data_IF_317508230792
#
_entry.id   IF_317508230792
#
_cell.length_a   1.000
_cell.length_b   1.000
_cell.length_c   1.000
_cell.angle_alpha   90.00
_cell.angle_beta   90.00
_cell.angle_gamma   90.00
#
_symmetry.space_group_name_H-M   'P 1'
#
loop_
_entity.id
_entity.type
_entity.pdbx_description
1 polymer ?
#
# COMPACT_ATOMS: atom_id res chain seq x y z
N UNK A 1 11.98 5.92 43.98
CA UNK A 1 12.67 4.41 44.06
C UNK A 1 11.44 3.51 44.48
N UNK A 2 11.49 2.41 44.11
CA UNK A 2 11.43 0.93 44.08
C UNK A 2 10.04 0.54 43.62
N UNK A 3 10.26 -0.01 42.40
CA UNK A 3 9.77 -1.04 41.45
C UNK A 3 9.00 -2.41 42.44
N UNK A 4 7.77 -2.61 41.70
CA UNK A 4 7.39 -3.87 42.64
C UNK A 4 7.26 -4.24 41.02
N UNK A 5 7.38 -5.66 40.33
CA UNK A 5 6.97 -6.71 39.74
C UNK A 5 6.43 -7.62 40.56
N UNK A 6 5.38 -8.79 39.61
CA UNK A 6 4.80 -9.41 40.51
C UNK A 6 5.74 -10.44 39.38
N UNK A 7 6.25 -11.84 40.08
CA UNK A 7 7.14 -12.97 39.64
C UNK A 7 5.29 -13.97 39.59
N UNK A 8 5.10 -14.17 38.00
CA UNK A 8 4.30 -15.57 37.82
C UNK A 8 5.14 -16.79 37.51
N UNK A 9 4.86 -17.61 38.10
CA UNK A 9 5.41 -18.80 38.58
C UNK A 9 4.79 -19.69 38.08
N UNK A 10 5.33 -20.43 36.90
CA UNK A 10 5.16 -21.80 36.68
C UNK A 10 3.63 -22.57 35.89
N UNK A 11 3.80 -23.23 35.05
CA UNK A 11 3.94 -24.41 34.67
C UNK A 11 4.88 -25.39 34.07
N UNK A 12 4.90 -26.52 33.65
CA UNK A 12 5.97 -27.20 33.91
C UNK A 12 4.72 -28.67 33.40
N UNK A 13 5.53 -29.46 32.21
CA UNK A 13 4.33 -30.57 32.25
C UNK A 13 3.93 -29.94 30.82
N UNK A 14 4.25 -30.64 29.65
CA UNK A 14 4.62 -32.12 29.17
C UNK A 14 5.76 -32.31 28.03
N UNK A 15 6.90 -32.98 28.58
CA UNK A 15 7.96 -33.17 28.15
C UNK A 15 7.47 -34.54 26.82
N UNK A 16 7.63 -34.81 25.36
CA UNK A 16 7.69 -35.84 24.73
C UNK A 16 8.72 -35.40 23.41
N UNK A 17 10.06 -35.83 24.12
CA UNK A 17 11.06 -36.83 23.06
C UNK A 17 10.13 -36.27 21.92
N UNK A 18 11.94 -35.86 21.47
CA UNK A 18 12.27 -36.41 19.68
C UNK A 18 13.76 -36.10 19.31
N UNK A 19 14.20 -36.85 19.73
CA UNK A 19 15.99 -36.51 18.91
C UNK A 19 16.40 -35.71 18.13
N UNK A 20 17.56 -35.66 18.97
CA UNK A 20 18.98 -34.79 18.55
C UNK A 20 19.46 -35.64 17.33
N UNK A 21 19.47 -34.59 16.41
CA UNK A 21 20.44 -34.64 15.33
C UNK A 21 21.51 -33.12 14.60
N UNK A 22 22.72 -33.44 15.11
CA UNK A 22 23.91 -32.99 15.11
C UNK A 22 24.14 -33.01 13.55
N UNK A 23 24.60 -31.66 12.57
CA UNK A 23 25.17 -31.84 11.88
C UNK A 23 26.14 -30.82 12.13
N UNK A 24 27.52 -31.98 12.56
CA UNK A 24 28.93 -31.25 11.70
C UNK A 24 29.39 -33.10 11.45
N UNK A 25 29.06 -32.63 10.07
CA UNK A 25 29.97 -33.96 8.48
C UNK A 25 29.96 -33.15 7.55
N UNK A 26 30.62 -32.66 7.24
CA UNK A 26 31.45 -33.49 5.44
C UNK A 26 30.61 -32.38 4.33
N UNK A 27 31.92 -31.67 3.57
CA UNK A 27 31.85 -31.64 2.28
C UNK A 27 32.25 -32.65 1.46
N UNK A 28 31.30 -32.88 0.20
CA UNK A 28 31.72 -33.52 -0.86
C UNK A 28 32.61 -33.07 -1.83
N UNK A 29 33.84 -33.38 -2.20
CA UNK A 29 34.33 -33.34 -3.14
C UNK A 29 33.91 -34.04 -4.38
N UNK A 30 33.72 -34.02 -5.45
CA UNK A 30 34.01 -34.50 -6.80
C UNK A 30 32.55 -34.93 -7.49
N UNK A 31 32.27 -34.88 -8.60
CA UNK A 31 31.83 -35.47 -9.89
C UNK A 31 31.17 -34.57 -10.86
N UNK A 32 32.41 -34.82 -11.88
CA UNK A 32 32.10 -34.58 -12.97
C UNK A 32 31.64 -35.13 -13.93
N UNK A 33 30.44 -34.78 -15.20
CA UNK A 33 30.52 -35.26 -16.16
C UNK A 33 31.25 -34.05 -17.20
N UNK A 34 32.11 -34.48 -17.58
CA UNK A 34 31.99 -35.08 -19.45
C UNK A 34 30.81 -34.70 -20.28
N UNK A 35 32.12 -33.64 -20.85
CA UNK A 35 32.74 -34.47 -22.32
C UNK A 35 31.92 -34.72 -23.27
N UNK A 36 31.58 -33.47 -24.31
CA UNK A 36 31.35 -32.96 -25.40
C UNK A 36 31.87 -32.03 -26.32
N UNK A 37 32.67 -32.29 -26.92
CA UNK A 37 33.71 -31.24 -28.13
C UNK A 37 33.52 -30.89 -28.78
N UNK A 38 32.88 -28.91 -29.40
CA UNK A 38 32.98 -29.27 -30.57
C UNK A 38 34.24 -28.75 -31.07
N UNK A 39 35.33 -28.85 -32.12
CA UNK A 39 36.22 -28.41 -32.36
C UNK A 39 36.38 -26.95 -33.34
N UNK A 40 37.11 -26.16 -33.15
CA UNK A 40 37.72 -25.34 -33.78
C UNK A 40 36.70 -23.82 -33.79
N UNK A 41 37.76 -22.93 -33.48
CA UNK A 41 37.26 -21.34 -33.80
C UNK A 41 38.53 -20.56 -33.18
N UNK A 42 39.45 -20.38 -34.03
CA UNK A 42 40.72 -19.60 -33.05
C UNK A 42 40.27 -18.33 -32.51
N UNK A 43 41.31 -17.12 -32.37
CA UNK A 43 41.28 -16.42 -30.90
C UNK A 43 41.55 -14.47 -31.39
N UNK A 44 41.23 -13.80 -30.58
CA UNK A 44 41.55 -12.56 -31.28
C UNK A 44 40.27 -11.07 -30.78
N UNK A 45 39.98 -11.39 -29.93
CA UNK A 45 38.86 -10.00 -30.05
C UNK A 45 38.41 -9.59 -28.33
N UNK A 46 39.43 -8.74 -27.64
CA UNK A 46 39.53 -8.12 -26.17
C UNK A 46 38.79 -7.47 -26.44
N UNK A 47 37.11 -7.36 -26.22
CA UNK A 47 36.06 -6.52 -25.88
C UNK A 47 35.72 -6.81 -25.00
N UNK A 48 35.86 -5.04 -23.78
CA UNK A 48 35.92 -4.87 -22.68
C UNK A 48 34.14 -4.92 -22.65
N UNK A 49 33.44 -5.60 -21.88
CA UNK A 49 31.84 -5.58 -21.69
C UNK A 49 31.53 -4.13 -21.73
N UNK A 50 31.04 -3.33 -21.92
CA UNK A 50 30.59 -1.85 -22.22
C UNK A 50 29.63 -2.22 -21.30
N UNK A 51 29.29 -1.39 -20.24
CA UNK A 51 28.03 -1.43 -19.39
C UNK A 51 26.81 -1.38 -20.12
N UNK A 52 25.82 -1.81 -20.29
CA UNK A 52 24.23 -1.45 -20.67
C UNK A 52 23.91 -0.02 -20.01
N UNK A 53 24.20 0.88 -20.82
CA UNK A 53 23.70 2.07 -20.04
C UNK A 53 22.07 2.05 -20.16
N UNK A 54 21.23 2.52 -19.45
CA UNK A 54 19.64 2.40 -19.58
C UNK A 54 19.22 3.32 -20.04
N UNK A 55 18.38 3.21 -21.14
CA UNK A 55 17.87 4.34 -21.93
C UNK A 55 17.29 5.53 -21.05
N UNK A 56 17.68 6.61 -21.40
CA UNK A 56 17.27 7.79 -20.64
C UNK A 56 15.98 7.95 -20.52
N UNK A 57 15.24 8.16 -19.05
CA UNK A 57 13.53 8.08 -19.78
C UNK A 57 13.01 9.57 -20.44
N UNK A 58 11.84 9.29 -20.96
CA UNK A 58 11.79 10.39 -22.08
C UNK A 58 11.32 11.74 -21.47
N UNK A 59 11.30 12.08 -20.30
CA UNK A 59 11.59 13.22 -19.82
C UNK A 59 13.08 14.01 -19.53
N UNK A 60 13.81 13.19 -19.95
CA UNK A 60 15.36 13.79 -19.39
C UNK A 60 15.80 14.62 -20.00
N UNK A 61 15.11 15.01 -21.55
CA UNK A 61 15.31 16.26 -22.27
C UNK A 61 14.58 17.53 -21.96
N UNK A 62 13.56 17.26 -21.08
CA UNK A 62 13.35 18.46 -20.01
C UNK A 62 14.44 19.53 -19.41
N UNK A 63 14.99 20.06 -20.18
CA UNK A 63 16.12 21.00 -19.62
C UNK A 63 15.24 22.05 -19.02
N UNK A 64 15.64 21.88 -17.51
CA UNK A 64 15.03 23.16 -16.42
C UNK A 64 14.69 24.17 -17.35
N UNK A 65 13.59 25.23 -17.31
CA UNK A 65 13.37 26.33 -17.67
C UNK A 65 14.35 27.43 -16.56
N UNK A 66 15.07 27.70 -17.35
CA UNK A 66 15.94 28.96 -16.86
C UNK A 66 15.67 29.43 -16.73
N UNK A 67 15.37 30.10 -15.60
CA UNK A 67 14.38 31.07 -15.14
C UNK A 67 15.11 32.16 -15.37
N UNK A 68 15.11 33.26 -16.55
CA UNK A 68 16.12 34.50 -17.36
C UNK A 68 16.07 35.03 -16.02
N UNK A 69 16.98 35.56 -15.24
CA UNK A 69 16.83 36.55 -14.05
C UNK A 69 16.97 37.72 -14.83
N UNK A 70 15.51 38.45 -14.69
CA UNK A 70 15.35 39.80 -15.72
C UNK A 70 16.47 40.23 -15.61
N UNK A 71 17.06 41.26 -16.49
CA UNK A 71 17.78 42.05 -16.56
C UNK A 71 17.78 43.36 -15.22
N UNK A 72 19.03 43.46 -14.83
CA UNK A 72 19.05 45.08 -13.97
C UNK A 72 19.37 45.41 -14.64
N UNK A 73 18.16 46.35 -14.65
CA UNK A 73 17.89 47.94 -14.97
C UNK A 73 18.27 48.57 -13.60
N UNK A 74 19.16 48.72 -13.65
CA UNK A 74 20.06 50.01 -12.84
C UNK A 74 19.82 51.38 -13.47
N UNK A 75 18.65 51.62 -13.04
CA UNK A 75 18.03 52.94 -13.93
C UNK A 75 18.31 53.87 -12.70
N UNK A 76 19.06 55.13 -13.01
CA UNK A 76 19.64 56.25 -12.44
C UNK A 76 18.57 57.03 -11.23
N UNK A 77 18.78 56.68 -9.98
CA UNK A 77 17.53 57.67 -9.89
C UNK A 77 17.71 59.44 -9.18
N UNK A 78 16.54 59.88 -10.14
CA UNK A 78 16.49 61.76 -9.86
C UNK A 78 16.84 62.08 -8.47
N UNK A 79 17.34 63.09 -8.16
CA UNK A 79 17.70 63.47 -6.83
C UNK A 79 16.05 63.90 -6.44
N UNK A 80 16.23 63.95 -4.59
CA UNK A 80 15.46 63.60 -3.71
C UNK A 80 15.06 64.85 -3.71
N UNK A 81 13.94 65.50 -4.27
CA UNK A 81 13.12 67.07 -3.44
C UNK A 81 12.13 66.25 -2.26
N UNK A 82 12.40 66.70 -0.88
CA UNK A 82 11.81 66.17 -0.62
C UNK A 82 9.73 66.72 -0.28
N UNK A 83 9.05 65.81 -1.17
CA UNK A 83 7.89 66.24 -1.21
C UNK A 83 7.00 65.33 -0.41
N UNK A 84 6.89 65.86 1.30
CA UNK A 84 6.29 64.93 2.34
C UNK A 84 4.60 64.87 1.69
N UNK A 85 4.26 63.90 1.10
CA UNK A 85 3.07 63.58 1.14
C UNK A 85 1.91 63.84 2.00
N UNK A 86 1.34 64.28 2.16
CA UNK A 86 0.31 64.38 3.47
C UNK A 86 -0.91 63.34 2.91
N UNK A 87 -0.94 62.14 3.89
CA UNK A 87 -1.64 61.39 3.32
C UNK A 87 -2.74 62.03 4.20
N UNK A 88 -4.21 62.26 3.62
CA UNK A 88 -5.25 62.51 3.62
C UNK A 88 -5.84 61.45 4.94
N UNK A 89 -6.41 61.77 6.14
CA UNK A 89 -7.27 60.79 6.96
C UNK A 89 -8.08 59.80 6.11
N UNK A 90 -7.89 58.86 5.52
CA UNK A 90 -8.87 57.83 4.66
C UNK A 90 -10.31 57.52 5.45
N UNK A 91 -11.11 57.75 5.20
CA UNK A 91 -12.68 57.12 6.18
C UNK A 91 -12.89 56.07 5.72
N UNK A 92 -12.19 55.11 5.99
CA UNK A 92 -12.35 53.70 6.08
C UNK A 92 -12.34 53.57 7.70
N UNK A 93 -13.75 53.70 8.04
CA UNK A 93 -14.70 52.75 9.07
C UNK A 93 -14.28 51.83 8.71
N UNK A 94 -13.44 50.87 9.39
CA UNK A 94 -13.17 49.64 8.96
C UNK A 94 -14.40 48.55 9.90
N UNK A 95 -15.21 48.52 9.11
CA UNK A 95 -16.39 47.66 9.69
C UNK A 95 -15.35 46.23 10.31
N UNK A 96 -15.35 46.19 11.39
CA UNK A 96 -14.98 44.64 12.22
C UNK A 96 -15.82 43.64 11.34
N UNK A 97 -14.96 43.29 10.20
CA UNK A 97 -15.67 41.90 9.75
C UNK A 97 -14.11 40.86 9.49
N UNK A 98 -13.67 41.05 11.06
CA UNK A 98 -13.13 39.01 11.21
C UNK A 98 -13.14 38.84 12.61
N UNK A 99 -14.48 38.71 12.69
CA UNK A 99 -14.85 37.48 14.21
C UNK A 99 -14.22 36.53 13.83
N UNK A 100 -13.50 35.37 13.87
CA UNK A 100 -13.44 34.13 13.91
C UNK A 100 -14.75 33.65 13.80
N UNK A 101 -14.97 32.71 12.99
CA UNK A 101 -16.08 31.46 13.77
C UNK A 101 -16.31 31.16 14.63
N UNK A 102 -17.48 31.30 15.40
CA UNK A 102 -17.81 30.41 16.72
C UNK A 102 -16.96 28.95 16.68
N UNK A 103 -16.55 28.48 17.86
CA UNK A 103 -15.31 27.22 17.80
C UNK A 103 -16.89 26.44 17.26
N UNK A 104 -16.76 25.28 16.49
CA UNK A 104 -18.00 24.39 16.38
C UNK A 104 -18.11 24.00 17.67
N UNK A 105 -19.51 23.77 18.20
CA UNK A 105 -20.03 22.91 19.33
C UNK A 105 -19.67 21.59 18.88
N UNK A 106 -18.70 20.93 19.88
CA UNK A 106 -18.43 19.72 19.89
C UNK A 106 -19.72 18.88 20.28
N UNK A 107 -20.19 18.10 18.76
CA UNK A 107 -20.92 17.09 19.41
C UNK A 107 -20.68 16.04 18.81
N UNK A 108 -21.28 15.27 20.40
CA UNK A 108 -21.20 13.86 20.62
C UNK A 108 -21.60 12.91 20.04
N UNK A 109 -22.63 13.36 19.07
CA UNK A 109 -23.09 12.66 18.35
C UNK A 109 -22.51 11.50 17.60
N UNK A 110 -21.35 11.94 16.31
CA UNK A 110 -20.50 10.29 15.78
C UNK A 110 -19.97 9.40 17.09
N UNK A 111 -19.96 10.03 18.87
CA UNK A 111 -19.37 9.06 19.84
C UNK A 111 -20.37 8.00 20.23
N UNK A 112 -21.66 8.92 19.80
CA UNK A 112 -22.74 7.77 20.42
C UNK A 112 -23.26 6.59 18.71
N UNK A 113 -23.06 6.96 17.72
CA UNK A 113 -23.25 6.18 16.39
C UNK A 113 -21.97 5.57 16.48
N UNK A 114 -20.96 5.50 17.12
CA UNK A 114 -19.80 4.56 17.12
C UNK A 114 -19.71 3.47 18.30
N UNK A 115 -20.63 3.92 18.88
CA UNK A 115 -20.87 3.08 20.76
C UNK A 115 -22.25 2.50 20.37
N UNK A 116 -22.97 2.97 19.43
CA UNK A 116 -24.17 1.82 19.18
C UNK A 116 -23.61 0.71 17.88
N UNK A 117 -22.63 1.07 17.12
CA UNK A 117 -21.95 0.25 15.82
C UNK A 117 -21.67 -1.00 17.41
N UNK A 118 -20.44 -0.41 18.01
CA UNK A 118 -20.18 -1.33 18.39
C UNK A 118 -20.85 -2.48 19.65
N UNK A 119 -21.70 -2.00 19.96
CA UNK A 119 -22.75 -3.04 20.96
C UNK A 119 -23.62 -3.54 19.49
N UNK A 120 -23.69 -3.43 18.57
CA UNK A 120 -24.51 -4.34 17.48
C UNK A 120 -24.04 -5.11 17.15
N UNK A 121 -22.11 -5.11 16.78
CA UNK A 121 -21.83 -5.88 16.63
C UNK A 121 -20.85 -7.19 17.84
N UNK A 122 -21.05 -6.41 19.13
CA UNK A 122 -20.83 -7.43 19.62
C UNK A 122 -21.91 -8.24 20.04
N UNK A 123 -23.23 -7.82 19.93
CA UNK A 123 -24.70 -8.57 19.73
C UNK A 123 -24.78 -9.73 18.85
N UNK A 124 -23.87 -9.11 17.67
CA UNK A 124 -24.30 -9.90 16.32
C UNK A 124 -23.37 -11.65 16.82
N UNK A 125 -21.85 -11.28 17.35
CA UNK A 125 -20.81 -11.83 17.94
C UNK A 125 -21.30 -12.83 18.85
N UNK A 126 -22.18 -12.53 20.04
CA UNK A 126 -22.64 -13.48 20.54
C UNK A 126 -23.77 -14.23 20.58
N UNK A 127 -24.56 -13.61 19.54
CA UNK A 127 -25.67 -14.77 18.85
C UNK A 127 -25.09 -15.68 17.83
N UNK A 128 -24.13 -15.44 17.59
CA UNK A 128 -23.35 -17.00 16.88
C UNK A 128 -22.62 -17.70 17.50
N UNK A 129 -21.78 -17.27 18.35
CA UNK A 129 -21.17 -18.03 19.78
C UNK A 129 -22.69 -18.89 20.65
N UNK A 130 -23.54 -18.37 20.86
CA UNK A 130 -24.31 -18.77 21.45
C UNK A 130 -25.96 -19.39 21.05
N UNK A 131 -25.44 -19.35 20.02
CA UNK A 131 -26.31 -20.58 18.55
C UNK A 131 -27.00 -21.89 18.87
N UNK A 132 -27.73 -22.59 19.32
CA UNK A 132 -27.67 -23.82 19.89
C UNK A 132 -27.37 -24.83 18.94
N UNK A 133 -26.58 -25.42 18.63
CA UNK A 133 -26.51 -26.48 17.50
C UNK A 133 -27.27 -27.59 18.00
N UNK A 134 -28.69 -27.29 16.96
CA UNK A 134 -29.42 -28.31 16.87
C UNK A 134 -29.64 -28.81 16.16
N UNK A 135 -28.90 -30.45 16.30
CA UNK A 135 -29.21 -31.68 15.63
C UNK A 135 -29.13 -31.59 14.01
N UNK A 136 -28.57 -32.68 13.97
CA UNK A 136 -27.75 -33.58 12.31
C UNK A 136 -28.48 -33.97 11.70
N UNK A 137 -29.20 -33.64 10.73
CA UNK A 137 -29.86 -34.54 9.61
C UNK A 137 -29.40 -34.62 8.76
N UNK A 138 -28.61 -35.99 8.32
CA UNK A 138 -28.02 -36.30 6.84
C UNK A 138 -28.51 -36.45 6.21
N UNK A 139 -27.83 -35.93 4.63
CA UNK A 139 -28.42 -35.57 3.33
C UNK A 139 -28.59 -37.46 2.72
N UNK A 140 -29.56 -37.90 2.81
CA UNK A 140 -30.19 -39.08 1.87
C UNK A 140 -29.07 -39.44 0.45
N UNK A 141 -28.23 -40.37 0.37
CA UNK A 141 -27.73 -40.87 -1.20
C UNK A 141 -28.92 -41.14 -1.99
N UNK A 142 -28.52 -41.26 -3.14
CA UNK A 142 -28.95 -41.55 -4.23
C UNK A 142 -30.34 -41.85 -4.91
N UNK A 143 -30.37 -41.52 -5.80
CA UNK A 143 -31.58 -41.79 -6.86
C UNK A 143 -31.25 -41.34 -8.54
N UNK A 144 -30.96 -42.16 -9.18
CA UNK A 144 -31.26 -42.07 -10.33
C UNK A 144 -32.32 -42.44 -10.66
N UNK A 145 -33.31 -42.56 -11.51
CA UNK A 145 -32.50 -43.24 -13.07
C UNK A 145 -33.39 -42.21 -14.05
N UNK A 146 -33.21 -42.55 -15.42
CA UNK A 146 -33.41 -42.62 -16.99
C UNK A 146 -34.30 -41.12 -17.32
N UNK A 147 -33.27 -40.49 -18.54
CA UNK A 147 -34.24 -40.74 -20.00
C UNK A 147 -35.14 -40.54 -20.20
N UNK A 148 -35.63 -38.92 -20.94
CA UNK A 148 -36.54 -38.73 -21.67
C UNK A 148 -36.12 -38.05 -22.61
N UNK A 149 -35.59 -38.75 -23.53
CA UNK A 149 -35.36 -38.20 -25.28
C UNK A 149 -36.69 -37.30 -25.56
N UNK A 150 -36.67 -35.93 -25.69
CA UNK A 150 -37.07 -34.74 -26.46
C UNK A 150 -36.52 -34.06 -27.39
N UNK A 151 -36.54 -34.55 -28.49
CA UNK A 151 -35.99 -33.43 -30.33
C UNK A 151 -37.05 -32.22 -30.29
N UNK A 152 -36.27 -31.27 -30.32
CA UNK A 152 -37.22 -30.02 -31.00
C UNK A 152 -36.64 -28.93 -30.42
N UNK A 153 -35.63 -27.90 -31.44
CA UNK A 153 -35.87 -26.71 -31.59
C UNK A 153 -34.44 -26.27 -31.65
N UNK A 154 -33.46 -25.78 -32.76
CA UNK A 154 -32.48 -25.27 -32.82
C UNK A 154 -32.58 -23.48 -31.92
N UNK A 155 -31.91 -23.77 -30.79
CA UNK A 155 -31.74 -22.72 -30.40
C UNK A 155 -30.73 -21.29 -31.42
N UNK A 156 -30.72 -20.33 -31.60
CA UNK A 156 -29.86 -19.43 -32.37
C UNK A 156 -28.99 -19.34 -31.75
N UNK A 157 -27.93 -19.69 -32.48
CA UNK A 157 -26.49 -19.06 -32.29
C UNK A 157 -26.37 -17.69 -31.81
N UNK A 158 -26.86 -17.30 -30.76
CA UNK A 158 -25.82 -16.07 -30.13
C UNK A 158 -24.83 -16.42 -29.86
N UNK A 159 -23.74 -15.70 -30.75
CA UNK A 159 -22.28 -15.86 -30.83
C UNK A 159 -22.32 -15.89 -29.15
N UNK A 160 -21.59 -17.06 -28.46
CA UNK A 160 -20.36 -16.94 -27.98
C UNK A 160 -19.39 -15.93 -28.31
N UNK A 161 -19.52 -14.49 -27.01
CA UNK A 161 -18.92 -13.79 -27.38
C UNK A 161 -17.87 -14.05 -26.17
N UNK A 162 -16.56 -14.52 -26.60
CA UNK A 162 -15.87 -14.59 -25.43
C UNK A 162 -15.89 -14.38 -24.22
N UNK A 163 -15.89 -15.48 -23.50
CA UNK A 163 -15.61 -15.60 -21.86
C UNK A 163 -14.96 -15.91 -21.41
N UNK A 164 -14.03 -14.73 -22.47
CA UNK A 164 -12.11 -14.61 -21.29
C UNK A 164 -11.85 -13.62 -20.12
N UNK A 165 -12.62 -14.58 -19.00
CA UNK A 165 -12.60 -14.03 -17.56
C UNK A 165 -13.03 -14.00 -16.50
N UNK A 166 -13.23 -15.74 -16.34
CA UNK A 166 -13.98 -15.93 -15.35
C UNK A 166 -13.89 -15.45 -13.94
N UNK A 167 -13.84 -13.87 -13.72
CA UNK A 167 -13.87 -13.31 -12.19
C UNK A 167 -14.48 -12.11 -12.04
N UNK A 168 -15.17 -11.97 -11.04
CA UNK A 168 -16.36 -11.01 -10.53
C UNK A 168 -15.69 -9.58 -10.48
N UNK A 169 -15.25 -8.50 -11.30
CA UNK A 169 -14.83 -7.10 -11.54
C UNK A 169 -15.22 -6.48 -10.21
N UNK A 170 -16.51 -6.47 -9.78
CA UNK A 170 -16.65 -6.01 -8.51
C UNK A 170 -15.88 -6.22 -7.06
N UNK A 171 -16.20 -7.80 -6.97
CA UNK A 171 -15.19 -8.45 -5.92
C UNK A 171 -13.78 -8.47 -6.08
N UNK A 172 -13.36 -8.41 -7.19
CA UNK A 172 -11.79 -8.08 -7.33
C UNK A 172 -11.63 -6.71 -6.97
N UNK A 173 -12.26 -5.50 -7.28
CA UNK A 173 -11.86 -4.44 -7.55
C UNK A 173 -12.12 -3.97 -6.04
N UNK A 174 -13.38 -4.41 -5.51
CA UNK A 174 -13.48 -4.42 -3.75
C UNK A 174 -12.36 -5.09 -2.59
N UNK A 175 -11.84 -5.95 -3.14
CA UNK A 175 -10.31 -6.48 -2.72
C UNK A 175 -10.01 -5.65 -2.62
N UNK A 176 -9.61 -4.95 -3.67
CA UNK A 176 -8.28 -4.01 -3.77
C UNK A 176 -8.73 -3.04 -2.95
N UNK A 177 -9.90 -2.37 -2.74
CA UNK A 177 -10.40 -1.28 -2.04
C UNK A 177 -10.15 -1.01 -1.13
N UNK A 178 -10.57 -2.15 -0.29
CA UNK A 178 -10.42 -2.92 1.10
C UNK A 178 -9.02 -2.82 1.56
N UNK A 179 -8.21 -3.22 0.50
CA UNK A 179 -6.59 -2.82 1.24
C UNK A 179 -6.17 -1.72 1.23
N UNK A 180 -6.54 -1.03 0.36
CA UNK A 180 -6.83 0.64 0.33
C UNK A 180 -6.92 1.10 1.30
N UNK A 181 -8.06 0.61 2.30
CA UNK A 181 -8.34 1.31 3.49
C UNK A 181 -7.45 0.62 4.53
N UNK A 182 -7.40 -0.01 4.56
CA UNK A 182 -6.12 -0.71 5.30
C UNK A 182 -5.05 -0.28 5.31
N UNK A 183 -4.17 0.38 4.45
CA UNK A 183 -3.39 0.91 3.64
C UNK A 183 -3.53 2.34 4.50
N UNK A 184 -4.25 3.10 4.36
CA UNK A 184 -4.46 4.35 4.71
C UNK A 184 -4.67 4.68 6.08
N UNK A 185 -5.14 3.66 6.64
CA UNK A 185 -5.06 3.35 8.50
C UNK A 185 -4.26 4.00 8.77
N UNK A 186 -2.83 2.75 8.27
CA UNK A 186 -1.64 2.69 8.36
C UNK A 186 -0.90 3.10 8.48
N UNK A 187 -0.88 4.17 7.28
CA UNK A 187 -0.37 5.62 6.96
C UNK A 187 -0.71 6.81 8.32
N UNK A 188 -1.87 6.85 8.63
CA UNK A 188 -2.61 7.42 9.93
C UNK A 188 -1.73 7.00 11.12
N UNK A 189 -2.07 5.78 11.60
CA UNK A 189 -0.87 5.62 12.72
C UNK A 189 0.42 5.75 12.61
N UNK A 190 1.23 5.58 11.67
CA UNK A 190 2.38 5.99 11.44
C UNK A 190 2.33 7.54 11.61
N UNK A 191 1.90 8.32 11.00
CA UNK A 191 1.81 9.67 11.36
C UNK A 191 1.74 10.23 13.22
N UNK A 192 0.98 9.59 13.60
CA UNK A 192 0.57 9.64 14.95
C UNK A 192 2.13 9.03 15.72
N UNK A 193 2.52 8.09 14.69
CA UNK A 193 3.98 7.77 15.63
C UNK A 193 5.33 8.65 15.77
N UNK A 194 5.10 8.94 14.41
CA UNK A 194 6.28 10.09 13.68
C UNK A 194 5.79 11.62 14.90
N UNK A 195 5.06 11.71 14.89
CA UNK A 195 4.72 12.98 16.36
C UNK A 195 5.27 12.52 17.95
N UNK A 196 4.74 11.38 17.61
CA UNK A 196 5.41 10.76 19.01
C UNK A 196 7.19 10.57 18.95
N UNK A 197 7.38 10.91 17.87
CA UNK A 197 9.30 10.73 18.17
C UNK A 197 9.41 9.37 17.85
N UNK A 198 8.61 8.44 17.03
CA UNK A 198 9.01 6.98 16.19
C UNK A 198 9.36 6.31 17.67
N UNK A 199 8.45 6.14 18.43
CA UNK A 199 8.76 4.87 19.57
C UNK A 199 8.72 3.64 18.42
N UNK A 200 10.11 2.76 19.46
CA UNK A 200 10.58 1.48 18.76
C UNK A 200 9.05 0.72 18.21
N UNK A 201 8.25 0.49 19.23
CA UNK A 201 7.19 -0.24 19.32
C UNK A 201 5.88 0.26 18.67
N UNK A 202 6.01 1.81 18.16
CA UNK A 202 5.26 2.36 17.36
C UNK A 202 5.51 1.44 16.01
N UNK A 203 6.84 1.99 15.73
CA UNK A 203 7.41 1.82 14.20
C UNK A 203 7.18 0.19 13.94
N UNK A 204 7.63 -0.66 14.81
CA UNK A 204 7.39 -2.23 14.64
C UNK A 204 6.05 -2.54 14.32
N UNK A 205 4.74 -2.04 15.31
CA UNK A 205 3.72 -2.11 14.59
C UNK A 205 3.06 -1.74 13.28
N UNK A 206 3.61 -0.72 13.11
CA UNK A 206 3.02 0.13 11.67
C UNK A 206 4.44 -0.71 10.16
N UNK A 207 5.31 -1.44 10.76
CA UNK A 207 5.79 -2.50 10.02
C UNK A 207 5.48 -3.94 9.95
N UNK A 208 4.72 -4.23 10.67
CA UNK A 208 3.69 -5.83 10.77
C UNK A 208 2.86 -5.03 9.82
N UNK A 209 2.30 -4.13 10.30
CA UNK A 209 0.93 -4.30 9.51
C UNK A 209 1.66 -3.71 7.98
N UNK A 210 2.53 -3.28 7.87
CA UNK A 210 2.65 -3.04 6.02
C UNK A 210 3.30 -4.58 5.53
N UNK A 211 3.74 -5.31 5.90
CA UNK A 211 4.38 -6.61 5.54
C UNK A 211 2.91 -7.70 5.56
N UNK A 212 2.39 -7.56 6.54
CA UNK A 212 0.57 -7.44 6.10
C UNK A 212 0.23 -7.96 4.88
N UNK A 213 -0.04 -6.16 4.52
CA UNK A 213 -0.77 -5.42 3.13
C UNK A 213 0.16 -6.27 2.32
N UNK A 214 1.27 -5.90 2.19
CA UNK A 214 2.33 -6.65 1.06
C UNK A 214 1.73 -8.42 0.86
N UNK A 215 2.02 -9.11 1.62
CA UNK A 215 1.51 -10.06 1.60
C UNK A 215 -0.21 -10.43 0.73
N UNK A 216 -1.02 -9.55 1.38
CA UNK A 216 -2.11 -9.84 1.00
C UNK A 216 -2.37 -9.32 -0.42
N UNK A 217 -1.48 -7.81 -0.85
CA UNK A 217 -1.32 -7.65 -2.28
C UNK A 217 -1.07 -8.70 -2.98
N UNK A 218 0.16 -9.49 -2.71
CA UNK A 218 0.80 -10.28 -3.52
C UNK A 218 -0.66 -11.50 -4.00
N UNK A 219 -1.26 -11.62 -2.96
CA UNK A 219 -2.10 -12.91 -2.90
C UNK A 219 -3.85 -12.29 -3.98
N UNK A 220 -3.98 -10.88 -3.87
CA UNK A 220 -4.93 -10.35 -4.93
C UNK A 220 -5.10 -11.30 -6.38
N UNK A 221 -6.45 -11.80 -6.42
CA UNK A 221 -6.89 -12.05 -7.58
C UNK A 221 -7.23 -10.61 -8.20
N UNK A 222 -6.59 -10.43 -9.53
CA UNK A 222 -7.00 -9.41 -10.51
C UNK A 222 -7.60 -9.49 -11.99
N UNK A 223 -7.54 -11.23 -11.99
CA UNK A 223 -7.96 -11.64 -13.85
C UNK A 223 -8.86 -10.89 -14.48
N UNK A 224 -9.72 -10.15 -13.83
CA UNK A 224 -11.20 -10.09 -14.64
C UNK A 224 -10.68 -8.31 -14.54
N UNK A 225 -9.51 -7.54 -13.88
CA UNK A 225 -9.55 -6.04 -13.87
C UNK A 225 -8.81 -5.72 -15.42
N UNK A 226 -9.27 -4.59 -15.83
CA UNK A 226 -8.26 -4.16 -16.94
C UNK A 226 -7.01 -3.71 -16.36
N UNK A 227 -5.60 -3.81 -16.75
CA UNK A 227 -4.71 -4.08 -16.56
C UNK A 227 -4.29 -4.45 -15.26
N UNK A 228 -5.08 -5.66 -15.06
CA UNK A 228 -5.23 -5.89 -13.43
C UNK A 228 -3.87 -6.12 -12.68
N UNK A 229 -2.93 -7.23 -13.95
CA UNK A 229 -1.50 -7.80 -13.21
C UNK A 229 -0.42 -6.61 -13.47
N UNK A 230 0.28 -5.94 -14.32
CA UNK A 230 0.91 -4.45 -13.92
C UNK A 230 0.24 -3.33 -12.87
N UNK A 231 -1.34 -3.16 -12.42
CA UNK A 231 -1.52 -2.53 -11.28
C UNK A 231 -0.91 -3.06 -9.95
N UNK A 232 -1.47 -4.43 -9.63
CA UNK A 232 -1.00 -5.52 -8.64
C UNK A 232 0.64 -5.17 -8.84
N UNK A 233 1.61 -5.61 -9.72
CA UNK A 233 2.78 -5.37 -9.21
C UNK A 233 3.39 -4.04 -9.07
N UNK A 234 2.59 -2.61 -9.59
CA UNK A 234 3.03 -1.69 -9.01
C UNK A 234 2.26 -1.82 -8.01
N UNK A 235 1.62 -1.94 -7.26
CA UNK A 235 0.57 -2.23 -5.72
C UNK A 235 1.97 -2.66 -4.60
N UNK A 236 2.17 -4.13 -5.39
CA UNK A 236 3.50 -5.07 -4.62
C UNK A 236 4.71 -4.05 -4.60
N UNK A 237 4.71 -3.65 -5.41
CA UNK A 237 6.23 -2.61 -5.38
C UNK A 237 6.26 -1.65 -4.64
N UNK A 238 4.86 -0.57 -4.41
CA UNK A 238 4.68 0.58 -3.48
C UNK A 238 5.05 -0.08 -1.80
N UNK A 239 4.35 -1.21 -1.67
CA UNK A 239 3.97 -2.33 -0.56
C UNK A 239 5.69 -2.03 -0.04
N UNK A 240 6.22 -2.80 -0.84
CA UNK A 240 7.78 -3.45 -0.71
C UNK A 240 8.65 -2.18 -0.18
N UNK A 241 8.39 -1.02 -1.17
CA UNK A 241 9.60 0.18 -0.58
C UNK A 241 8.73 0.77 0.76
N UNK A 242 7.37 1.23 0.65
CA UNK A 242 6.92 1.42 2.25
C UNK A 242 7.41 0.52 3.31
N UNK A 243 7.26 -0.54 3.05
CA UNK A 243 8.55 -1.63 3.95
C UNK A 243 9.24 -1.78 4.26
N UNK A 244 10.27 -1.50 3.24
CA UNK A 244 11.86 -0.67 3.46
C UNK A 244 12.04 0.53 4.28
N UNK A 245 11.80 1.45 3.76
CA UNK A 245 10.97 2.83 4.46
C UNK A 245 10.86 2.78 6.12
N UNK A 246 9.90 1.84 6.48
CA UNK A 246 9.59 1.67 8.07
C UNK A 246 10.70 0.98 8.80
N UNK A 247 11.11 -0.14 7.78
CA UNK A 247 12.38 -0.94 8.37
C UNK A 247 13.78 -0.33 8.89
N UNK A 248 13.71 1.19 8.02
CA UNK A 248 14.61 2.21 7.94
C UNK A 248 14.61 3.22 8.97
N UNK A 249 13.50 3.46 9.55
CA UNK A 249 12.47 3.97 10.66
C UNK A 249 13.47 3.41 12.14
N UNK A 250 12.95 1.39 11.82
CA UNK A 250 13.32 0.67 12.96
C UNK A 250 14.88 0.86 13.14
N UNK A 251 15.62 0.56 12.19
CA UNK A 251 17.28 1.25 12.35
C UNK A 251 17.74 1.62 13.39
N UNK A 252 16.63 3.25 12.88
CA UNK A 252 17.57 4.61 13.56
C UNK A 252 16.43 4.50 14.75
N UNK A 253 15.67 3.94 15.51
CA UNK A 253 15.29 3.80 16.69
C UNK A 253 15.66 4.04 17.79
N UNK A 254 15.82 4.61 18.90
CA UNK A 254 15.24 5.67 18.93
C UNK A 254 14.98 7.05 18.66
N UNK A 255 14.23 7.33 17.67
CA UNK A 255 14.07 8.86 17.19
C UNK A 255 13.68 8.51 15.70
N UNK A 256 13.08 9.25 15.15
CA UNK A 256 13.24 9.38 13.48
C UNK A 256 14.33 9.40 12.81
N UNK A 257 14.30 8.97 11.47
CA UNK A 257 14.99 9.58 10.59
C UNK A 257 15.08 10.64 10.07
N UNK A 258 16.21 11.41 9.36
CA UNK A 258 15.69 12.50 8.60
C UNK A 258 15.49 12.33 7.36
N UNK A 259 15.24 13.60 6.43
CA UNK A 259 14.17 13.31 5.14
C UNK A 259 15.57 12.98 3.99
N UNK A 260 16.49 13.28 4.60
CA UNK A 260 17.47 12.56 3.50
C UNK A 260 17.74 11.34 3.65
N UNK A 261 17.85 10.24 5.16
CA UNK A 261 18.08 9.21 5.12
C UNK A 261 17.10 8.06 4.80
N UNK A 262 15.82 8.64 4.67
CA UNK A 262 14.98 7.87 3.27
C UNK A 262 13.99 8.24 2.63
N UNK A 263 14.97 9.15 2.05
CA UNK A 263 14.54 9.73 0.68
C UNK A 263 14.42 8.99 -0.48
N UNK A 264 15.34 8.50 -0.66
CA UNK A 264 15.53 7.20 -2.24
C UNK A 264 14.01 6.01 -1.96
N UNK A 265 14.29 5.80 -0.88
CA UNK A 265 12.93 4.90 -0.65
C UNK A 265 11.70 5.82 -0.76
N UNK A 266 11.17 6.52 -0.34
CA UNK A 266 10.18 7.48 -0.36
C UNK A 266 10.04 7.79 -1.80
N UNK A 267 10.97 7.95 -2.28
CA UNK A 267 10.61 8.53 -4.47
C UNK A 267 9.97 7.02 -4.66
N UNK A 268 10.96 6.37 -4.46
CA UNK A 268 10.44 4.75 -4.78
C UNK A 268 9.00 4.54 -4.87
N UNK A 269 8.45 4.63 -3.42
CA UNK A 269 7.31 4.05 -3.16
C UNK A 269 6.41 5.42 -3.76
N UNK A 270 6.76 6.63 -3.61
CA UNK A 270 6.04 7.65 -4.41
C UNK A 270 5.50 7.68 -6.30
N UNK A 271 6.90 6.99 -6.23
CA UNK A 271 6.57 6.66 -8.25
C UNK A 271 5.66 5.12 -8.36
N UNK A 272 6.07 4.48 -7.36
CA UNK A 272 4.96 3.48 -7.31
C UNK A 272 3.59 3.65 -7.42
N UNK A 273 3.50 4.23 -6.11
CA UNK A 273 1.78 5.14 -5.88
C UNK A 273 1.34 5.62 -7.50
N UNK A 274 2.06 6.41 -7.84
CA UNK A 274 1.40 7.40 -9.21
C UNK A 274 1.25 6.16 -10.01
N UNK A 275 1.75 5.40 -10.10
CA UNK A 275 1.90 4.23 -11.42
C UNK A 275 0.63 3.35 -11.02
N UNK A 276 0.42 3.22 -9.86
CA UNK A 276 -0.48 2.16 -9.52
C UNK A 276 -2.04 2.77 -9.42
N UNK A 277 -2.30 4.40 -9.24
CA UNK A 277 -3.28 5.51 -9.26
C UNK A 277 -3.83 5.07 -10.56
N UNK A 278 -2.50 5.65 -11.47
CA UNK A 278 -2.95 5.40 -12.84
C UNK A 278 -3.36 4.46 -13.44
N UNK A 279 -3.64 3.11 -12.72
CA UNK A 279 -4.58 2.28 -13.26
C UNK A 279 -5.80 1.44 -12.32
N UNK A 280 -5.66 2.09 -10.96
CA UNK A 280 -6.77 2.26 -10.45
C UNK A 280 -7.87 2.87 -10.85
N UNK A 281 -7.31 4.06 -10.86
CA UNK A 281 -8.52 5.55 -11.27
C UNK A 281 -9.69 4.50 -12.68
N UNK A 282 -9.54 3.95 -13.28
CA UNK A 282 -10.41 3.50 -14.53
C UNK A 282 -11.08 2.58 -13.91
N UNK A 283 -10.65 1.50 -13.22
CA UNK A 283 -11.55 0.53 -12.89
C UNK A 283 -12.28 0.50 -11.60
N UNK A 284 -11.50 2.16 -10.02
CA UNK A 284 -12.84 2.11 -9.75
C UNK A 284 -14.00 3.01 -10.30
N UNK A 285 -13.73 3.07 -11.03
CA UNK A 285 -14.88 3.99 -11.98
C UNK A 285 -15.92 2.93 -12.33
N UNK A 286 -15.38 1.91 -13.19
CA UNK A 286 -16.26 0.79 -13.87
C UNK A 286 -17.03 -0.02 -12.53
N UNK A 287 -16.73 -0.26 -11.59
CA UNK A 287 -16.66 -0.92 -10.11
C UNK A 287 -17.59 0.22 -9.34
N UNK A 288 -17.60 1.42 -9.47
CA UNK A 288 -18.26 2.44 -8.67
C UNK A 288 -18.20 2.43 -7.63
N UNK A 289 -16.39 2.24 -7.69
CA UNK A 289 -15.79 2.85 -6.39
C UNK A 289 -15.65 4.23 -5.92
N UNK A 290 -14.97 4.89 -5.01
CA UNK A 290 -14.39 6.13 -5.14
C UNK A 290 -13.11 6.23 -5.79
N UNK A 291 -12.73 6.98 -5.99
CA UNK A 291 -11.39 7.46 -6.61
C UNK A 291 -10.66 7.56 -5.43
N UNK A 292 -9.54 7.11 -5.23
CA UNK A 292 -7.68 7.11 -4.39
C UNK A 292 -6.77 8.32 -4.72
N UNK A 293 -6.35 8.62 -4.08
CA UNK A 293 -5.37 9.54 -3.83
C UNK A 293 -3.83 9.16 -3.32
N UNK A 294 -2.63 9.81 -3.23
CA UNK A 294 -1.59 9.29 -2.66
C UNK A 294 -1.76 9.70 -1.06
N UNK A 295 -2.33 9.61 -0.77
CA UNK A 295 -2.77 9.79 0.85
C UNK A 295 -3.61 8.44 1.36
N UNK A 296 -4.00 7.96 0.19
CA UNK A 296 -4.56 6.87 0.70
C UNK A 296 -3.93 5.74 0.96
N UNK A 297 -2.52 5.61 0.15
CA UNK A 297 -1.58 4.30 -0.09
C UNK A 297 -0.54 4.71 0.96
#
# INVERSE_FOLDING_TARGET
MRCNAPLDTGNAGDAVEATIRDPQAGSPQGGAPGGGGVPGGSPDGGGVPVPFEPAPPPWADQNPVQWESPPDYTTPMPPSDEQTTHLSPEPWSEPAIWQPPAPPKRSMLPYFLAAAGAVLLIGLAAAIVFWPSGSDESPPAASQPSAAQSQGAPPETESAGTETGTGDLAAQAGAIDKLLDDMGSTRSDLGGVVTQGCPVAGIQRVLDARRGQLSKAQSLDVSALDNGTPMKDALVRALQASTESNQRYLDIAPGCPSEGEVSDVNSRASDAKGEFLGYWAPVAAKAGLSPRTESDI
#
